data_IF_911092541771
#
_entry.id   IF_911092541771
#
_cell.length_a   1.000
_cell.length_b   1.000
_cell.length_c   1.000
_cell.angle_alpha   90.00
_cell.angle_beta   90.00
_cell.angle_gamma   90.00
#
_symmetry.space_group_name_H-M   'P 1'
#
loop_
_entity.id
_entity.type
_entity.pdbx_description
1 polymer ?
#
# COMPACT_ATOMS: atom_id res chain seq x y z
N UNK A 1 -17.25 7.36 13.17
CA UNK A 1 -17.95 7.90 12.32
C UNK A 1 -18.40 9.33 12.63
N UNK A 2 -18.88 9.86 13.50
CA UNK A 2 -19.16 11.51 14.06
C UNK A 2 -17.91 12.33 13.67
N UNK A 3 -16.74 11.66 13.90
CA UNK A 3 -15.53 12.62 13.87
C UNK A 3 -14.88 13.13 12.32
N UNK A 4 -15.34 11.94 11.67
CA UNK A 4 -15.10 12.22 10.04
C UNK A 4 -16.01 12.93 9.15
N UNK A 5 -17.45 12.67 9.95
CA UNK A 5 -18.27 13.75 9.29
C UNK A 5 -18.40 14.61 8.97
N UNK A 6 -17.58 15.64 10.45
CA UNK A 6 -17.52 16.96 10.63
C UNK A 6 -15.89 17.38 9.45
N UNK A 7 -14.79 16.40 9.58
CA UNK A 7 -13.25 17.20 8.69
C UNK A 7 -14.07 16.67 7.72
N UNK A 8 -14.88 15.84 6.84
CA UNK A 8 -15.33 15.62 5.49
C UNK A 8 -16.04 17.14 5.24
N UNK A 9 -16.52 17.47 6.01
CA UNK A 9 -17.16 18.88 5.93
C UNK A 9 -16.47 20.17 5.36
N UNK A 10 -14.79 20.10 5.89
CA UNK A 10 -14.00 20.93 5.72
C UNK A 10 -13.13 21.61 4.47
N UNK A 11 -13.70 19.84 3.25
CA UNK A 11 -12.66 20.12 2.17
C UNK A 11 -13.12 20.03 0.91
N UNK A 12 -14.36 19.47 0.95
CA UNK A 12 -14.77 19.16 -0.61
C UNK A 12 -16.06 19.24 -0.55
N UNK A 13 -16.92 19.64 -2.04
CA UNK A 13 -18.42 18.96 -2.49
C UNK A 13 -18.43 17.50 -1.93
N UNK A 14 -18.86 17.40 -0.78
CA UNK A 14 -19.57 16.10 -0.43
C UNK A 14 -20.36 15.33 -0.92
N UNK A 15 -20.66 14.10 -1.71
CA UNK A 15 -21.50 13.53 -1.89
C UNK A 15 -22.40 13.43 -1.17
N UNK A 16 -24.06 13.52 -1.65
CA UNK A 16 -24.69 13.62 -0.72
C UNK A 16 -25.09 12.23 0.49
N UNK A 17 -24.43 11.08 0.06
CA UNK A 17 -24.27 9.70 1.25
C UNK A 17 -23.69 10.03 1.94
N UNK A 18 -22.50 10.41 1.85
CA UNK A 18 -21.64 11.29 3.31
C UNK A 18 -22.93 12.04 4.17
N UNK A 19 -23.35 12.96 3.89
CA UNK A 19 -24.15 13.51 5.01
C UNK A 19 -25.63 12.88 5.50
N UNK A 20 -25.73 11.82 4.79
CA UNK A 20 -26.82 11.24 5.15
C UNK A 20 -26.75 10.36 6.58
N UNK A 21 -27.79 9.78 7.70
CA UNK A 21 -27.67 9.00 8.68
C UNK A 21 -27.79 7.70 7.71
N UNK A 22 -26.94 6.76 7.97
CA UNK A 22 -27.13 5.37 7.64
C UNK A 22 -27.48 4.61 8.97
N UNK A 23 -28.23 3.12 8.21
CA UNK A 23 -29.12 2.28 9.19
C UNK A 23 -28.66 1.14 8.60
N UNK A 24 -28.04 -0.01 10.02
CA UNK A 24 -27.92 -1.01 8.99
C UNK A 24 -29.10 -1.84 8.38
N UNK A 25 -28.73 -2.40 7.14
CA UNK A 25 -29.50 -2.43 6.30
C UNK A 25 -29.95 -1.60 4.98
N UNK A 26 -29.18 -0.37 5.17
CA UNK A 26 -29.82 0.36 4.01
C UNK A 26 -28.62 0.48 2.60
N UNK A 27 -29.31 0.58 1.35
CA UNK A 27 -28.64 0.14 0.64
C UNK A 27 -28.42 1.70 0.31
N UNK A 28 -26.65 1.41 -0.23
CA UNK A 28 -25.74 2.34 -0.68
C UNK A 28 -25.92 2.64 -2.74
N UNK A 29 -26.25 3.22 -2.98
CA UNK A 29 -26.86 3.55 -4.58
C UNK A 29 -25.77 4.71 -4.96
N UNK A 30 -24.89 4.26 -5.80
CA UNK A 30 -23.92 5.45 -6.14
C UNK A 30 -24.08 4.86 -7.80
N UNK A 31 -24.87 6.14 -7.96
CA UNK A 31 -25.53 6.26 -9.84
C UNK A 31 -24.45 6.86 -10.90
N UNK A 32 -23.88 7.82 -10.15
CA UNK A 32 -22.46 8.68 -10.86
C UNK A 32 -21.53 7.63 -10.95
N UNK A 33 -20.99 6.83 -10.04
CA UNK A 33 -19.80 5.47 -10.46
C UNK A 33 -20.43 4.35 -11.75
N UNK A 34 -21.66 4.11 -11.49
CA UNK A 34 -22.53 3.19 -12.34
C UNK A 34 -21.93 4.07 -13.56
N UNK A 35 -22.69 5.26 -13.65
CA UNK A 35 -22.39 5.49 -15.49
C UNK A 35 -21.30 6.11 -15.52
N UNK A 36 -19.90 5.90 -14.65
CA UNK A 36 -18.49 6.02 -14.98
C UNK A 36 -18.20 4.62 -15.31
N UNK A 37 -18.75 3.40 -14.57
CA UNK A 37 -18.15 1.95 -15.02
C UNK A 37 -19.49 1.63 -16.54
N UNK A 38 -20.31 2.25 -16.63
CA UNK A 38 -20.60 2.00 -17.94
C UNK A 38 -19.72 2.61 -19.13
N UNK A 39 -19.36 4.09 -19.11
CA UNK A 39 -18.65 4.29 -19.84
C UNK A 39 -17.53 3.78 -20.30
N UNK A 40 -16.98 3.20 -18.94
CA UNK A 40 -15.43 1.89 -19.03
C UNK A 40 -15.83 1.18 -19.92
N UNK A 41 -16.79 0.18 -19.99
CA UNK A 41 -17.67 -0.75 -20.15
C UNK A 41 -17.83 -0.43 -22.00
N UNK A 42 -17.88 0.33 -22.15
CA UNK A 42 -19.01 0.80 -23.66
C UNK A 42 -17.41 1.37 -24.44
N UNK A 43 -16.39 2.20 -23.77
CA UNK A 43 -15.36 3.02 -24.71
C UNK A 43 -13.86 2.37 -24.13
N UNK A 44 -13.96 1.01 -23.32
CA UNK A 44 -12.67 0.85 -22.73
C UNK A 44 -12.15 1.74 -21.78
N UNK A 45 -10.42 2.08 -22.56
CA UNK A 45 -9.66 2.90 -21.83
C UNK A 45 -9.91 4.06 -22.35
N UNK A 46 -10.70 4.55 -23.32
CA UNK A 46 -11.00 6.05 -23.93
C UNK A 46 -12.02 6.15 -22.85
N UNK A 47 -13.16 5.34 -22.16
CA UNK A 47 -14.14 5.78 -21.24
C UNK A 47 -13.66 6.08 -19.68
N UNK A 48 -12.59 6.34 -19.67
CA UNK A 48 -11.91 6.73 -18.18
C UNK A 48 -11.10 7.76 -18.44
N UNK A 49 -10.06 7.47 -19.47
CA UNK A 49 -8.85 8.84 -19.45
C UNK A 49 -9.12 9.61 -20.67
N UNK A 50 -10.22 9.92 -21.16
CA UNK A 50 -10.79 10.73 -22.02
C UNK A 50 -11.98 11.00 -21.93
N UNK A 51 -12.60 12.06 -22.55
CA UNK A 51 -13.86 12.62 -22.31
C UNK A 51 -14.40 12.85 -21.23
N UNK A 52 -15.46 12.90 -20.84
CA UNK A 52 -16.16 13.09 -19.64
C UNK A 52 -15.92 13.05 -18.43
N UNK A 53 -15.13 11.25 -18.27
CA UNK A 53 -14.71 10.97 -17.38
C UNK A 53 -12.81 11.72 -16.84
N UNK A 54 -12.20 12.11 -18.08
CA UNK A 54 -10.99 13.06 -17.88
C UNK A 54 -11.08 14.14 -17.65
N UNK A 55 -12.52 15.27 -17.85
CA UNK A 55 -12.97 16.10 -18.32
C UNK A 55 -13.06 16.18 -16.86
N UNK A 56 -13.76 15.49 -16.29
CA UNK A 56 -14.49 15.74 -15.10
C UNK A 56 -13.00 15.73 -13.47
N UNK A 57 -11.73 14.79 -13.92
CA UNK A 57 -10.95 14.62 -13.55
C UNK A 57 -10.06 15.97 -13.58
N UNK A 58 -9.87 16.06 -14.65
CA UNK A 58 -8.95 17.71 -14.77
C UNK A 58 -9.95 19.02 -13.97
N UNK A 59 -10.78 18.78 -13.98
CA UNK A 59 -11.66 20.31 -13.21
C UNK A 59 -11.60 20.16 -11.87
N UNK A 60 -11.41 19.12 -11.47
CA UNK A 60 -11.13 18.85 -9.89
C UNK A 60 -10.00 19.24 -9.84
N UNK A 61 -8.77 18.42 -10.20
CA UNK A 61 -7.70 19.27 -10.27
C UNK A 61 -7.43 20.63 -10.12
N UNK A 62 -8.25 21.12 -11.36
CA UNK A 62 -7.66 22.88 -11.56
C UNK A 62 -8.26 23.17 -10.72
N UNK A 63 -9.81 23.17 -9.83
CA UNK A 63 -10.16 23.32 -8.49
C UNK A 63 -9.71 23.26 -7.21
N UNK A 64 -8.64 22.51 -7.04
CA UNK A 64 -7.92 21.51 -6.04
C UNK A 64 -6.91 22.21 -6.03
N UNK A 65 -5.92 22.37 -6.64
CA UNK A 65 -4.72 22.58 -7.04
C UNK A 65 -3.93 21.65 -7.19
N UNK A 66 -4.64 20.06 -7.67
CA UNK A 66 -3.97 19.14 -8.24
C UNK A 66 -2.96 19.05 -9.36
N UNK A 67 -1.94 18.33 -9.79
CA UNK A 67 -1.10 18.23 -10.60
C UNK A 67 -1.49 17.27 -11.77
N UNK A 68 -2.45 16.55 -11.62
CA UNK A 68 -2.90 16.17 -13.08
C UNK A 68 -2.85 16.26 -13.94
N UNK A 69 -2.56 16.77 -15.61
CA UNK A 69 -3.04 17.24 -16.36
C UNK A 69 -3.81 16.33 -17.19
N UNK A 70 -4.21 16.96 -18.60
CA UNK A 70 -5.05 16.23 -19.56
C UNK A 70 -4.21 15.57 -19.98
N UNK A 71 -2.88 15.96 -20.51
CA UNK A 71 -1.41 14.91 -20.69
C UNK A 71 -1.37 13.92 -20.37
N UNK A 72 -1.47 13.96 -18.96
CA UNK A 72 -0.95 12.75 -17.84
C UNK A 72 -2.02 11.85 -18.89
N UNK A 73 -3.03 12.01 -18.12
CA UNK A 73 -4.43 11.35 -18.78
C UNK A 73 -3.84 10.40 -19.69
N UNK A 74 -4.02 11.17 -21.15
CA UNK A 74 -4.03 10.40 -22.14
C UNK A 74 -2.30 10.06 -22.25
N UNK A 75 -1.75 10.07 -21.94
CA UNK A 75 -0.09 9.41 -22.27
C UNK A 75 -0.16 8.29 -21.04
N UNK A 76 -0.71 8.00 -20.19
CA UNK A 76 -0.98 6.60 -18.86
C UNK A 76 -1.13 5.62 -20.15
N UNK A 77 -0.18 4.76 -19.33
CA UNK A 77 -0.16 3.27 -20.29
C UNK A 77 -0.27 2.34 -19.01
N UNK A 78 -0.83 1.34 -18.67
CA UNK A 78 -0.64 0.23 -18.08
C UNK A 78 0.69 -0.33 -18.34
N UNK A 79 1.63 -0.93 -17.25
CA UNK A 79 2.69 -1.77 -17.97
C UNK A 79 2.76 -3.16 -16.91
N UNK A 80 2.99 -3.81 -17.82
CA UNK A 80 2.84 -5.15 -16.95
C UNK A 80 4.39 -5.67 -16.38
N UNK A 81 4.44 -5.66 -14.50
CA UNK A 81 5.75 -5.87 -13.91
C UNK A 81 5.64 -7.26 -13.51
N UNK A 82 7.31 -7.38 -13.26
CA UNK A 82 7.88 -8.48 -12.79
C UNK A 82 7.30 -8.43 -11.02
N UNK A 83 6.25 -9.92 -10.95
CA UNK A 83 5.66 -10.42 -9.54
C UNK A 83 6.98 -10.47 -8.61
N UNK A 84 6.80 -9.95 -7.05
CA UNK A 84 7.99 -10.44 -6.34
C UNK A 84 7.64 -12.25 -5.85
N UNK A 85 8.87 -12.89 -6.14
CA UNK A 85 8.48 -14.35 -5.72
C UNK A 85 9.41 -14.66 -4.56
N UNK A 86 9.13 -15.19 -3.42
CA UNK A 86 9.56 -15.97 -2.28
C UNK A 86 9.11 -17.34 -1.99
N UNK A 87 9.57 -17.34 -0.91
CA UNK A 87 9.16 -18.42 0.08
C UNK A 87 8.97 -18.26 1.29
N UNK A 88 8.15 -18.34 1.90
CA UNK A 88 7.86 -19.05 3.73
C UNK A 88 7.49 -20.20 3.75
N UNK A 89 8.82 -21.11 4.56
CA UNK A 89 8.23 -22.11 5.13
C UNK A 89 8.14 -23.05 3.44
N UNK A 90 7.20 -23.90 3.54
CA UNK A 90 6.84 -25.01 2.07
C UNK A 90 5.83 -24.44 1.60
N UNK A 91 5.89 -22.74 1.60
CA UNK A 91 4.87 -21.87 0.63
C UNK A 91 5.57 -21.00 -0.31
N UNK A 92 5.12 -21.05 -1.04
CA UNK A 92 5.59 -19.69 -2.28
C UNK A 92 4.27 -19.33 -2.14
N UNK A 93 5.51 -17.72 -2.14
CA UNK A 93 4.42 -16.67 -2.29
C UNK A 93 5.02 -16.23 -3.24
N UNK A 94 3.62 -15.17 -4.50
CA UNK A 94 3.91 -14.41 -5.52
C UNK A 94 2.76 -12.92 -5.03
N UNK A 95 3.34 -12.12 -5.63
CA UNK A 95 2.69 -10.79 -4.96
C UNK A 95 3.34 -9.92 -5.79
N UNK A 96 2.69 -8.82 -5.87
CA UNK A 96 2.67 -7.55 -6.60
C UNK A 96 4.60 -6.82 -6.24
N UNK A 97 5.15 -6.54 -7.70
CA UNK A 97 6.30 -5.75 -7.19
C UNK A 97 6.19 -4.56 -7.37
N UNK A 98 6.97 -3.65 -7.25
CA UNK A 98 7.04 -2.23 -7.10
C UNK A 98 6.36 -1.69 -8.19
N UNK A 99 5.46 -0.50 -8.37
CA UNK A 99 5.95 0.73 -7.26
C UNK A 99 4.55 0.20 -6.08
N UNK A 100 3.93 -0.86 -6.52
CA UNK A 100 3.62 -1.62 -5.08
C UNK A 100 4.97 -1.92 -3.99
N UNK A 101 4.71 -1.63 -2.71
CA UNK A 101 5.54 -1.78 -1.81
C UNK A 101 4.58 -3.23 -1.28
N UNK A 102 3.66 -3.18 -0.93
CA UNK A 102 2.75 -4.86 -0.11
C UNK A 102 3.40 -5.98 -0.45
N UNK A 103 3.88 -6.61 -1.82
CA UNK A 103 4.59 -7.62 -1.80
C UNK A 103 5.60 -7.84 -1.24
N UNK A 104 7.04 -6.90 -1.52
CA UNK A 104 8.24 -6.98 -0.78
C UNK A 104 8.07 -6.81 0.94
N UNK A 105 7.46 -5.80 1.28
CA UNK A 105 6.91 -5.83 2.66
C UNK A 105 6.29 -7.21 3.49
N UNK A 106 5.44 -7.46 2.75
CA UNK A 106 5.05 -9.08 2.88
C UNK A 106 5.58 -10.01 3.39
N UNK A 107 6.55 -9.83 1.89
CA UNK A 107 7.65 -11.08 2.11
C UNK A 107 9.22 -10.96 3.15
N UNK A 108 9.47 -9.42 3.50
CA UNK A 108 10.38 -9.29 4.15
C UNK A 108 9.77 -8.95 5.95
N UNK A 109 8.61 -9.10 6.06
CA UNK A 109 7.91 -9.72 7.54
C UNK A 109 7.91 -11.07 7.47
N UNK A 110 7.64 -11.79 6.87
CA UNK A 110 7.36 -13.14 6.78
C UNK A 110 8.92 -13.87 7.05
N UNK A 111 9.61 -13.45 5.63
CA UNK A 111 11.31 -14.28 6.01
C UNK A 111 11.84 -13.49 7.88
N UNK A 112 11.73 -12.34 8.04
CA UNK A 112 12.10 -11.96 9.73
C UNK A 112 11.65 -13.10 10.55
N UNK A 113 10.11 -13.36 10.76
CA UNK A 113 9.61 -14.27 11.64
C UNK A 113 9.83 -15.68 11.78
N UNK A 114 10.11 -16.18 10.61
CA UNK A 114 9.96 -17.83 9.58
C UNK A 114 11.12 -18.83 10.87
N UNK A 115 11.92 -18.00 11.68
CA UNK A 115 12.85 -18.73 12.77
C UNK A 115 12.38 -18.90 14.00
N UNK A 116 10.93 -18.17 14.11
CA UNK A 116 10.70 -18.38 15.42
C UNK A 116 9.30 -19.24 15.29
N UNK A 117 8.97 -20.10 16.90
CA UNK A 117 7.92 -20.88 16.53
C UNK A 117 6.88 -20.58 16.87
N UNK A 118 5.68 -19.91 16.11
CA UNK A 118 4.27 -19.22 16.07
C UNK A 118 3.78 -19.86 16.64
N UNK A 119 3.83 -21.60 16.87
CA UNK A 119 2.61 -21.99 17.37
C UNK A 119 2.68 -22.20 18.88
N UNK A 120 4.31 -22.04 19.21
CA UNK A 120 4.32 -22.13 20.87
C UNK A 120 3.83 -21.09 21.34
N UNK A 121 4.32 -19.98 20.34
CA UNK A 121 3.71 -18.65 20.77
C UNK A 121 2.12 -18.55 20.91
N UNK A 122 1.30 -19.45 20.46
CA UNK A 122 -0.08 -18.90 20.31
C UNK A 122 -0.82 -18.09 19.75
N UNK A 123 -1.68 -18.38 18.87
CA UNK A 123 -2.46 -17.25 18.08
C UNK A 123 -3.40 -16.07 18.55
N UNK A 124 -2.54 -14.72 18.20
CA UNK A 124 -2.91 -13.82 18.84
C UNK A 124 -2.78 -13.43 20.12
N UNK A 125 -1.52 -14.64 20.83
CA UNK A 125 -0.78 -13.93 22.52
C UNK A 125 0.07 -12.80 22.16
N UNK A 126 0.00 -12.04 22.83
CA UNK A 126 0.97 -10.82 22.98
C UNK A 126 2.17 -10.84 22.68
N UNK A 127 3.20 -11.89 22.73
CA UNK A 127 4.26 -12.54 22.42
C UNK A 127 4.16 -12.71 20.57
N UNK A 128 3.25 -13.24 20.24
CA UNK A 128 2.63 -13.37 18.72
C UNK A 128 2.70 -11.68 18.03
N UNK A 129 2.14 -10.79 18.87
CA UNK A 129 1.73 -9.43 17.99
C UNK A 129 2.69 -8.76 18.41
N UNK A 130 3.28 -8.68 18.99
CA UNK A 130 4.72 -8.14 20.03
C UNK A 130 5.65 -8.36 18.66
N UNK A 131 6.05 -9.41 18.58
CA UNK A 131 7.00 -10.17 17.17
C UNK A 131 6.69 -9.62 15.84
N UNK A 132 5.34 -9.49 14.70
CA UNK A 132 4.71 -9.28 14.25
C UNK A 132 5.11 -7.83 14.08
N UNK A 133 4.96 -6.75 15.03
CA UNK A 133 4.77 -5.50 14.70
C UNK A 133 6.24 -4.55 14.94
N UNK A 134 7.31 -5.76 15.33
CA UNK A 134 8.74 -5.22 15.78
C UNK A 134 9.15 -5.83 13.92
N UNK A 135 8.75 -6.71 13.51
CA UNK A 135 9.03 -7.23 11.64
C UNK A 135 8.36 -6.18 10.97
N UNK A 136 7.21 -5.37 11.41
CA UNK A 136 6.35 -4.69 10.45
C UNK A 136 7.45 -3.16 10.96
N UNK A 137 7.66 -2.89 11.73
CA UNK A 137 8.42 -1.67 11.90
C UNK A 137 9.85 -1.49 11.25
N UNK A 138 10.63 -2.86 10.97
CA UNK A 138 11.60 -3.12 10.16
C UNK A 138 11.41 -2.82 8.57
N UNK A 139 10.58 -3.48 8.63
CA UNK A 139 10.00 -3.55 6.82
C UNK A 139 9.71 -2.03 6.38
N UNK A 140 9.14 -1.49 7.42
CA UNK A 140 8.16 -0.36 7.19
C UNK A 140 9.33 0.72 7.53
N UNK A 141 10.86 0.75 8.11
CA UNK A 141 11.85 1.47 7.91
C UNK A 141 12.11 1.67 6.61
N UNK A 142 12.85 0.00 5.83
CA UNK A 142 13.14 -0.28 4.62
C UNK A 142 12.42 0.84 3.90
N UNK A 143 10.70 0.21 3.62
CA UNK A 143 9.94 0.70 2.83
C UNK A 143 10.05 2.54 2.43
N UNK A 144 10.13 3.19 3.75
CA UNK A 144 10.22 4.24 3.43
C UNK A 144 11.17 5.73 3.09
N UNK A 145 12.78 4.69 3.02
CA UNK A 145 13.61 4.59 2.45
C UNK A 145 13.94 4.35 1.04
N UNK A 146 13.92 3.05 0.77
CA UNK A 146 13.98 2.54 -0.77
C UNK A 146 12.80 2.35 -1.56
N UNK A 147 11.69 2.20 -1.38
CA UNK A 147 10.23 2.03 -2.26
C UNK A 147 10.04 2.99 -2.96
N UNK A 148 9.41 3.05 -3.98
CA UNK A 148 8.81 4.31 -4.38
C UNK A 148 8.18 3.59 -6.07
N UNK A 149 8.26 4.37 -7.18
CA UNK A 149 8.34 4.22 -8.34
C UNK A 149 9.71 3.01 -9.19
N UNK A 150 9.62 2.21 -9.83
CA UNK A 150 10.89 1.77 -10.25
C UNK A 150 11.20 2.51 -11.37
N UNK A 151 10.19 2.67 -12.25
CA UNK A 151 10.32 4.00 -13.56
C UNK A 151 11.02 5.61 -13.26
N UNK A 152 11.36 5.47 -12.03
CA UNK A 152 12.10 6.71 -11.82
C UNK A 152 13.15 6.86 -10.85
N UNK A 153 12.93 5.52 -9.83
CA UNK A 153 14.21 5.21 -8.87
C UNK A 153 14.98 3.68 -8.48
N UNK A 154 15.94 3.71 -8.38
CA UNK A 154 16.29 1.97 -8.50
C UNK A 154 16.14 1.64 -6.99
N UNK A 155 15.19 0.62 -6.82
CA UNK A 155 14.76 -0.28 -5.65
C UNK A 155 15.92 -1.36 -5.93
N UNK A 156 16.65 -1.64 -4.41
CA UNK A 156 17.29 -2.64 -4.07
C UNK A 156 16.79 -3.93 -4.02
N UNK A 157 15.50 -4.97 -5.14
CA UNK A 157 14.99 -5.71 -4.24
C UNK A 157 15.38 -7.21 -4.07
N UNK A 158 16.70 -7.15 -4.60
CA UNK A 158 17.39 -8.58 -4.18
C UNK A 158 18.46 -8.11 -2.98
N UNK A 159 19.01 -7.34 -2.45
CA UNK A 159 19.22 -6.74 -1.28
C UNK A 159 18.11 -6.96 -0.20
N UNK A 160 16.96 -6.27 -0.13
CA UNK A 160 15.79 -6.19 0.31
C UNK A 160 14.86 -7.72 1.01
N UNK A 161 15.41 -8.28 -0.06
CA UNK A 161 14.82 -9.96 0.09
C UNK A 161 16.11 -10.88 0.24
N UNK A 162 17.52 -10.25 0.51
CA UNK A 162 18.14 -11.17 1.26
C UNK A 162 18.11 -12.16 2.22
N UNK A 163 18.03 -13.22 2.36
CA UNK A 163 17.66 -13.96 3.95
C UNK A 163 18.83 -13.50 5.11
N UNK A 164 19.72 -13.27 4.69
CA UNK A 164 20.73 -12.94 5.66
C UNK A 164 20.82 -11.26 6.29
N UNK A 165 20.41 -10.68 5.59
CA UNK A 165 19.87 -8.93 5.62
C UNK A 165 19.09 -9.33 6.23
N UNK A 166 17.76 -9.84 6.01
CA UNK A 166 16.44 -10.19 7.36
C UNK A 166 16.31 -10.70 8.59
N UNK A 167 17.38 -11.89 8.67
CA UNK A 167 18.01 -12.01 9.72
C UNK A 167 18.95 -11.37 10.61
N UNK A 168 19.84 -10.86 9.95
CA UNK A 168 20.45 -9.22 10.73
C UNK A 168 19.81 -7.79 11.26
N UNK A 169 18.21 -8.15 10.67
CA UNK A 169 17.05 -6.97 10.83
C UNK A 169 16.19 -7.76 12.08
N UNK A 170 16.59 -8.69 12.94
CA UNK A 170 16.21 -9.14 14.15
C UNK A 170 17.23 -9.45 15.08
N UNK A 171 18.23 -9.05 15.22
CA UNK A 171 19.07 -9.04 15.75
C UNK A 171 18.91 -8.76 17.37
N UNK A 172 18.55 -7.63 17.23
CA UNK A 172 18.07 -6.78 18.41
C UNK A 172 16.80 -6.77 18.62
N UNK A 173 16.32 -7.66 17.99
CA UNK A 173 14.77 -7.76 18.60
C UNK A 173 14.96 -8.27 19.85
N UNK A 174 14.41 -7.60 21.09
CA UNK A 174 13.81 -8.12 22.38
C UNK A 174 12.38 -8.48 22.59
N UNK A 175 12.07 -9.56 23.18
CA UNK A 175 11.09 -10.05 23.38
C UNK A 175 10.12 -10.11 24.48
N UNK A 176 10.68 -8.60 25.24
CA UNK A 176 10.09 -8.22 26.23
C UNK A 176 9.63 -6.91 26.26
N UNK A 177 10.71 -6.38 25.46
CA UNK A 177 10.55 -4.63 25.42
C UNK A 177 10.33 -4.23 23.60
N UNK A 178 9.19 -3.32 23.55
CA UNK A 178 9.22 -2.89 22.02
C UNK A 178 10.48 -1.98 21.54
N UNK A 179 11.02 -1.74 20.71
CA UNK A 179 11.58 -0.59 19.99
C UNK A 179 10.74 0.24 19.87
N UNK A 180 11.09 1.50 20.17
CA UNK A 180 10.98 2.51 19.61
C UNK A 180 11.01 3.14 18.52
N UNK A 181 9.84 3.64 17.48
CA UNK A 181 9.50 4.14 16.08
C UNK A 181 11.89 4.68 15.58
N UNK A 182 12.02 6.05 16.59
CA UNK A 182 13.30 6.50 16.02
C UNK A 182 14.35 5.01 16.56
N UNK A 183 14.35 3.87 17.04
CA UNK A 183 15.75 3.54 17.30
C UNK A 183 15.67 2.33 16.00
N UNK A 184 14.59 2.72 15.26
CA UNK A 184 14.50 1.37 14.19
C UNK A 184 14.88 2.51 12.67
N UNK A 185 15.91 1.87 12.02
CA UNK A 185 16.65 2.96 11.08
C UNK A 185 16.32 1.59 10.01
N UNK A 186 16.24 2.15 8.74
CA UNK A 186 16.17 1.67 7.50
C UNK A 186 18.03 0.92 7.51
N UNK A 187 18.25 -0.12 6.44
CA UNK A 187 19.21 -1.24 6.59
C UNK A 187 19.59 -0.59 5.37
N UNK A 188 21.18 0.09 5.60
CA UNK A 188 22.28 0.31 4.39
C UNK A 188 22.43 -0.26 3.36
N UNK A 189 22.57 -0.04 2.31
CA UNK A 189 23.13 -0.86 0.71
C UNK A 189 23.83 -0.12 0.42
N UNK A 190 25.23 -0.89 -0.21
CA UNK A 190 26.09 0.06 -0.70
C UNK A 190 25.94 -0.38 -2.51
N UNK A 191 25.29 0.88 -3.12
CA UNK A 191 25.24 1.06 -4.60
C UNK A 191 26.82 1.51 -4.75
N UNK A 192 27.45 0.74 -5.84
CA UNK A 192 28.27 0.46 -6.24
C UNK A 192 28.16 0.72 -7.69
#
# INVERSE_FOLDING_TARGET
>A
NYFNSKKLKFNSIIPSYFDRDWSKGDTLVLDDLAYTLSLIRDHKRAGFYEGENAEKIIQEMSRSGGLISKQDLIDYTSKWRIPIVGTFKDYKLISMGPPSSGGLCLFQILKMIESFDLRKMGFHSIAYIHLIVEAEKRAFADRSKYLGDPDFIRIPIEQLMDSNYLAQRMLDFDSLFASTVDSIHPGEFNFA
#
